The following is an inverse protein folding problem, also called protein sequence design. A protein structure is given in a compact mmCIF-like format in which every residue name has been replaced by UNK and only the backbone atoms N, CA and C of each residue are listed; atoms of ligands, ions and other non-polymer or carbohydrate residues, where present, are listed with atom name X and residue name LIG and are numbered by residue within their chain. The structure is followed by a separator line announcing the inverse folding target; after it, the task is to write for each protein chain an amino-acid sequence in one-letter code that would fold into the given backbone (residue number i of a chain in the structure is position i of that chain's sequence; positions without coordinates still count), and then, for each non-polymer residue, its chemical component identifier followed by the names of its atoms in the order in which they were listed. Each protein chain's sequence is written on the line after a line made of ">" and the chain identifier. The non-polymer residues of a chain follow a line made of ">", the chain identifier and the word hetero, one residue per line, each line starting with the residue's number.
data_IF_721756605021
#
_entry.id   IF_721756605021
#
_cell.length_a   1.000
_cell.length_b   1.000
_cell.length_c   1.000
_cell.angle_alpha   90.00
_cell.angle_beta   90.00
_cell.angle_gamma   90.00
#
_symmetry.space_group_name_H-M   'P 1'
#
loop_
_entity.id
_entity.type
_entity.pdbx_description
1 polymer ?
#
# COMPACT_ATOMS: atom_id res chain seq x y z
N UNK A 1 -12.17 24.59 31.61
CA UNK A 1 -11.73 23.54 30.94
C UNK A 1 -11.18 23.31 29.66
N UNK A 2 -11.03 24.19 28.49
CA UNK A 2 -11.05 24.09 27.13
C UNK A 2 -9.91 23.74 26.56
N UNK A 3 -10.41 22.11 26.07
CA UNK A 3 -9.31 21.57 25.18
C UNK A 3 -8.82 22.53 24.27
N UNK A 4 -7.22 22.23 23.72
CA UNK A 4 -6.90 22.94 22.87
C UNK A 4 -7.17 22.67 21.37
N UNK A 5 -8.09 23.56 20.64
CA UNK A 5 -8.32 23.23 19.22
C UNK A 5 -7.80 22.76 17.82
N UNK A 6 -5.74 22.85 18.79
CA UNK A 6 -5.09 22.72 17.92
C UNK A 6 -4.69 20.96 18.31
N UNK A 7 -4.99 20.30 19.32
CA UNK A 7 -5.17 19.20 18.99
C UNK A 7 -5.48 18.01 18.47
N UNK A 8 -7.02 18.64 18.28
CA UNK A 8 -8.15 18.25 17.17
C UNK A 8 -7.80 18.37 15.79
N UNK A 9 -7.29 19.49 15.42
CA UNK A 9 -7.09 18.94 13.95
C UNK A 9 -5.88 18.51 13.38
N UNK A 10 -4.58 18.20 14.12
CA UNK A 10 -3.25 17.54 14.16
C UNK A 10 -4.53 16.17 14.08
N UNK A 11 -5.25 15.70 14.68
CA UNK A 11 -5.38 14.32 14.83
C UNK A 11 -6.48 13.98 13.81
N UNK A 12 -7.55 15.23 12.76
CA UNK A 12 -8.30 15.41 11.87
C UNK A 12 -7.19 15.02 10.33
N UNK A 13 -6.19 16.03 10.39
CA UNK A 13 -5.04 15.66 9.67
C UNK A 13 -4.55 13.78 9.61
N UNK A 14 -3.89 13.91 10.48
CA UNK A 14 -3.58 12.18 10.57
C UNK A 14 -3.68 11.26 10.11
N UNK A 15 -5.44 11.41 10.58
CA UNK A 15 -6.25 10.34 10.39
C UNK A 15 -6.69 10.35 8.42
N UNK A 16 -7.13 11.61 7.70
CA UNK A 16 -7.17 11.74 6.51
C UNK A 16 -5.70 11.31 5.37
N UNK A 17 -4.74 11.44 6.11
CA UNK A 17 -3.42 11.14 5.46
C UNK A 17 -3.14 9.85 5.43
N UNK A 18 -3.79 8.66 6.77
CA UNK A 18 -3.22 7.49 6.54
C UNK A 18 -4.75 6.70 5.83
N UNK A 19 -5.92 7.34 6.12
CA UNK A 19 -6.35 6.89 4.46
C UNK A 19 -6.34 6.71 3.45
N UNK A 20 -5.20 8.40 2.78
CA UNK A 20 -4.79 8.67 1.63
C UNK A 20 -3.81 7.79 1.13
N UNK A 21 -3.14 7.26 2.09
CA UNK A 21 -1.80 6.68 2.30
C UNK A 21 -2.45 4.88 1.52
N UNK A 22 -3.35 4.98 2.17
CA UNK A 22 -4.25 3.58 2.16
C UNK A 22 -4.91 3.05 0.71
N UNK A 23 -5.69 4.58 0.60
CA UNK A 23 -5.93 4.44 -1.04
C UNK A 23 -5.21 4.12 -2.00
N UNK A 24 -3.53 4.97 -1.78
CA UNK A 24 -2.90 5.04 -2.94
C UNK A 24 -2.41 3.57 -2.81
N UNK A 25 -2.02 3.00 -1.55
CA UNK A 25 -1.26 1.58 -1.80
C UNK A 25 -2.01 0.40 -2.34
N UNK A 26 -2.94 0.73 -1.49
CA UNK A 26 -4.56 -0.12 -2.37
C UNK A 26 -4.25 -0.49 -3.99
N UNK A 27 -4.86 1.14 -4.58
CA UNK A 27 -4.21 1.02 -6.19
C UNK A 27 -3.20 0.56 -6.54
N UNK A 28 -2.42 1.09 -5.97
CA UNK A 28 -0.61 0.37 -6.36
C UNK A 28 -0.30 -0.95 -6.21
N UNK A 29 -1.17 -1.82 -5.47
CA UNK A 29 -1.13 -3.00 -5.23
C UNK A 29 -1.98 -3.89 -6.46
N UNK A 30 -3.00 -3.27 -6.45
CA UNK A 30 -3.86 -3.51 -7.31
C UNK A 30 -3.67 -3.57 -8.92
N UNK A 31 -2.59 -2.39 -8.92
CA UNK A 31 -2.24 -2.13 -10.53
C UNK A 31 -0.80 -3.50 -10.61
N UNK A 32 -0.42 -3.35 -9.46
CA UNK A 32 0.78 -4.30 -9.89
C UNK A 32 0.17 -5.80 -9.85
N UNK A 33 -0.25 -6.08 -9.50
CA UNK A 33 -1.09 -7.94 -9.38
C UNK A 33 -1.48 -7.52 -11.29
N UNK A 34 -2.45 -6.65 -11.52
CA UNK A 34 -2.92 -6.72 -12.70
C UNK A 34 -1.35 -6.56 -13.74
N UNK A 35 -0.44 -5.68 -13.74
CA UNK A 35 0.83 -5.78 -14.42
C UNK A 35 1.16 -7.15 -14.64
N UNK A 36 1.65 -7.57 -13.53
CA UNK A 36 2.09 -8.80 -13.48
C UNK A 36 1.32 -9.88 -14.23
N UNK A 37 0.32 -10.08 -14.17
CA UNK A 37 -0.53 -11.28 -15.11
C UNK A 37 -0.71 -10.65 -16.34
N UNK A 38 -0.98 -9.22 -16.82
CA UNK A 38 -0.39 -8.70 -18.13
C UNK A 38 0.99 -9.00 -18.91
N UNK A 39 1.54 -9.26 -18.46
CA UNK A 39 3.36 -9.20 -18.35
C UNK A 39 3.71 -10.67 -18.61
N UNK A 40 3.12 -11.60 -17.95
CA UNK A 40 3.18 -12.70 -17.31
C UNK A 40 3.50 -14.07 -19.08
N UNK A 41 2.94 -13.18 -20.03
CA UNK A 41 3.15 -14.37 -20.74
C UNK A 41 4.37 -13.73 -21.60
N UNK A 42 4.72 -12.59 -21.71
CA UNK A 42 5.82 -11.57 -22.11
C UNK A 42 7.44 -12.51 -21.30
N UNK A 43 7.24 -12.47 -20.02
CA UNK A 43 8.15 -12.93 -19.39
C UNK A 43 9.03 -14.28 -19.72
N UNK A 44 7.79 -15.34 -19.96
CA UNK A 44 7.63 -16.59 -20.22
C UNK A 44 8.50 -16.72 -21.57
N UNK A 45 8.22 -15.76 -22.70
CA UNK A 45 8.94 -16.09 -24.00
C UNK A 45 10.34 -15.55 -23.49
N UNK A 46 10.62 -14.47 -22.60
CA UNK A 46 12.12 -14.19 -22.31
C UNK A 46 12.59 -14.96 -21.91
N UNK A 47 12.15 -15.77 -20.59
CA UNK A 47 12.91 -17.03 -20.06
C UNK A 47 13.77 -18.03 -21.49
N UNK A 48 12.83 -17.65 -22.45
CA UNK A 48 13.89 -18.85 -23.18
C UNK A 48 15.18 -17.76 -23.69
N UNK A 49 15.25 -16.74 -23.69
CA UNK A 49 16.87 -16.33 -24.75
C UNK A 49 17.59 -15.62 -23.01
N UNK A 50 16.47 -15.05 -22.05
CA UNK A 50 17.36 -13.93 -21.09
C UNK A 50 16.50 -14.21 -19.41
N UNK A 51 16.84 -16.02 -18.99
CA UNK A 51 16.30 -16.20 -18.03
C UNK A 51 16.75 -14.98 -16.49
N UNK A 52 17.95 -14.72 -16.54
CA UNK A 52 18.20 -13.70 -15.73
C UNK A 52 17.36 -13.00 -15.29
N UNK A 53 17.25 -11.90 -16.67
CA UNK A 53 16.49 -10.87 -16.62
C UNK A 53 14.90 -11.05 -16.44
N UNK A 54 13.89 -12.28 -16.95
CA UNK A 54 13.11 -12.35 -16.38
C UNK A 54 12.81 -12.45 -15.27
N UNK A 55 13.47 -13.81 -14.53
CA UNK A 55 13.82 -13.90 -12.57
C UNK A 55 13.66 -12.42 -12.38
N UNK A 56 14.14 -11.81 -12.65
CA UNK A 56 14.61 -10.29 -12.09
C UNK A 56 13.26 -9.43 -12.06
N UNK A 57 12.54 -9.16 -13.34
CA UNK A 57 11.48 -8.68 -13.55
C UNK A 57 10.33 -9.41 -12.97
N UNK A 58 10.04 -10.35 -12.63
CA UNK A 58 9.06 -10.97 -11.55
C UNK A 58 9.59 -10.50 -10.38
N UNK A 59 11.23 -10.38 -9.72
CA UNK A 59 11.19 -10.38 -8.22
C UNK A 59 10.94 -9.17 -8.21
N UNK A 60 11.04 -7.79 -8.82
CA UNK A 60 10.89 -6.84 -8.66
C UNK A 60 9.56 -6.20 -8.63
N UNK A 61 8.71 -7.10 -9.18
CA UNK A 61 7.42 -6.57 -9.23
C UNK A 61 6.62 -7.35 -8.08
N UNK A 62 7.15 -8.67 -7.79
CA UNK A 62 6.79 -9.37 -6.64
C UNK A 62 7.11 -8.13 -5.15
N UNK A 63 8.38 -7.74 -5.41
CA UNK A 63 8.47 -6.67 -4.30
C UNK A 63 7.72 -5.32 -4.13
N UNK A 64 7.68 -4.56 -5.60
CA UNK A 64 6.42 -3.97 -5.70
C UNK A 64 4.75 -4.14 -4.68
N UNK A 65 4.56 -5.23 -5.46
CA UNK A 65 3.09 -6.11 -4.59
C UNK A 65 3.45 -5.96 -2.95
N UNK A 66 4.36 -6.67 -2.93
CA UNK A 66 4.85 -6.69 -0.98
C UNK A 66 4.90 -5.42 -0.24
N UNK A 67 5.77 -4.57 -0.67
CA UNK A 67 5.46 -3.27 -0.25
C UNK A 67 4.10 -2.32 -0.52
N UNK A 68 3.11 -2.75 -1.35
CA UNK A 68 2.46 -2.00 -1.29
C UNK A 68 1.45 -2.44 -0.50
N UNK A 69 0.93 -3.92 -0.17
CA UNK A 69 0.63 -5.00 0.88
C UNK A 69 0.69 -4.36 2.24
N UNK A 70 2.24 -4.08 2.32
CA UNK A 70 2.45 -3.99 3.85
C UNK A 70 2.19 -2.55 4.03
N UNK A 71 2.28 -1.94 2.97
CA UNK A 71 2.09 -0.12 2.98
C UNK A 71 0.24 0.19 3.93
N UNK A 72 -0.84 -1.11 2.67
CA UNK A 72 -1.77 -0.99 3.01
C UNK A 72 -2.28 -1.46 4.31
N UNK A 73 -1.64 -3.06 4.64
CA UNK A 73 -1.94 -3.71 6.17
C UNK A 73 -1.72 -2.31 7.29
N UNK A 74 -0.35 -1.88 6.95
CA UNK A 74 -0.29 -0.89 8.10
C UNK A 74 -0.63 0.70 8.37
N UNK A 75 -1.46 1.05 6.69
CA UNK A 75 -2.27 2.32 7.03
C UNK A 75 -4.07 1.65 7.74
N UNK A 76 -3.95 0.48 7.59
CA UNK A 76 -5.28 0.08 7.92
C UNK A 76 -5.42 -0.10 9.74
N UNK A 77 -4.01 -0.74 10.25
CA UNK A 77 -4.30 -1.16 11.35
C UNK A 77 -4.29 0.94 12.20
N UNK A 78 -4.10 1.54 11.68
CA UNK A 78 -3.72 2.91 12.23
C UNK A 78 -4.91 3.76 12.29
N UNK A 79 -5.97 3.54 10.61
CA UNK A 79 -6.79 3.62 10.88
C UNK A 79 -7.68 3.41 12.20
N UNK A 80 -7.57 2.03 11.99
CA UNK A 80 -8.49 0.97 13.20
C UNK A 80 -8.39 1.99 14.86
N UNK A 81 -6.80 1.60 15.31
CA UNK A 81 -6.70 2.24 16.59
C UNK A 81 -6.82 4.19 16.46
N UNK A 82 -7.04 4.84 15.88
CA UNK A 82 -7.62 5.67 15.51
C UNK A 82 -8.93 5.69 15.81
N UNK A 83 -9.80 4.86 15.02
CA UNK A 83 -11.24 4.94 15.46
C UNK A 83 -11.45 3.98 17.10
N UNK A 84 -10.89 3.49 17.15
CA UNK A 84 -10.89 2.89 18.63
C UNK A 84 -10.79 3.74 19.41
N UNK A 85 -10.15 4.94 19.46
CA UNK A 85 -9.42 5.88 20.61
C UNK A 85 -10.40 7.40 20.69
N UNK A 86 -11.70 7.18 19.46
CA UNK A 86 -12.21 7.98 19.78
C UNK A 86 -13.69 7.67 20.38
N UNK A 87 -14.24 6.27 19.98
CA UNK A 87 -15.19 5.24 20.73
C UNK A 87 -14.93 5.23 22.53
N UNK A 88 -13.44 5.86 22.91
CA UNK A 88 -13.40 5.74 24.38
C UNK A 88 -13.18 7.12 24.92
N UNK A 89 -13.32 8.08 23.95
CA UNK A 89 -13.60 9.41 24.56
C UNK A 89 -14.81 9.76 25.17
#
# INVERSE_FOLDING_TARGET
>A
MSTPVAVIQTHNASKTQEESIYHSASTANNYAIKLMDEIAPLLSQMEINHLKEAARFRSLIGELISMTSITKDRCERLINKTHLAEIKK
#
